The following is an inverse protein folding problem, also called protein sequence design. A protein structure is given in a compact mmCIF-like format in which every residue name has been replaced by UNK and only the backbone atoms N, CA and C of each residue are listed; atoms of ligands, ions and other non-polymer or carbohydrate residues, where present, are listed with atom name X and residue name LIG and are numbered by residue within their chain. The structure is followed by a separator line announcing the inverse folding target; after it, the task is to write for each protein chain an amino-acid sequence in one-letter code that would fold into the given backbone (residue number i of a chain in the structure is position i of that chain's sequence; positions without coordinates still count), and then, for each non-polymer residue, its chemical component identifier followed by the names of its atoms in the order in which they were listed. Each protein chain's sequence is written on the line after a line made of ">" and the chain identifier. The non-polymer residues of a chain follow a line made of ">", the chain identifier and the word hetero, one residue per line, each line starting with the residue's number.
data_IF_676829210354
#
_entry.id   IF_676829210354
#
_cell.length_a   1.000
_cell.length_b   1.000
_cell.length_c   1.000
_cell.angle_alpha   90.00
_cell.angle_beta   90.00
_cell.angle_gamma   90.00
#
_symmetry.space_group_name_H-M   'P 1'
#
loop_
_entity.id
_entity.type
_entity.pdbx_description
1 polymer ?
#
# COMPACT_ATOMS: atom_id res chain seq x y z
N UNK A 1 2.79 13.87 9.03
CA UNK A 1 2.73 13.11 8.39
C UNK A 1 0.94 12.97 7.43
N UNK A 2 1.05 12.95 6.43
CA UNK A 2 -0.58 12.82 5.91
C UNK A 2 -1.16 11.87 6.05
N UNK A 3 -2.31 11.55 6.33
CA UNK A 3 -3.06 10.41 6.83
C UNK A 3 -4.16 10.12 5.70
N UNK A 4 -4.10 8.98 4.71
CA UNK A 4 -4.41 8.97 3.69
C UNK A 4 -5.38 7.88 3.95
N UNK A 5 -6.82 7.75 3.05
CA UNK A 5 -7.40 6.59 3.05
C UNK A 5 -7.41 5.55 1.97
N UNK A 6 -7.55 4.24 1.70
CA UNK A 6 -8.00 3.70 0.44
C UNK A 6 -9.20 3.31 0.94
N UNK A 7 -10.38 2.80 -0.48
CA UNK A 7 -11.68 2.34 -0.40
C UNK A 7 -11.46 1.04 -1.00
N UNK A 8 -11.90 -0.07 -0.37
CA UNK A 8 -11.69 -1.64 -0.54
C UNK A 8 -13.39 -2.37 -0.44
N UNK A 9 -13.66 -3.00 -1.32
CA UNK A 9 -15.20 -3.43 -0.72
C UNK A 9 -15.69 -2.57 -0.15
N UNK A 10 -16.52 -2.90 1.11
CA UNK A 10 -17.14 -2.33 1.73
C UNK A 10 -16.48 -1.14 2.64
N UNK A 11 -15.32 -1.32 2.82
CA UNK A 11 -14.31 -0.50 3.73
C UNK A 11 -13.30 0.46 3.56
N UNK A 12 -12.98 1.01 4.54
CA UNK A 12 -12.52 2.63 4.42
C UNK A 12 -10.67 1.90 5.04
N UNK A 13 -9.96 1.80 4.80
CA UNK A 13 -8.83 1.54 5.47
C UNK A 13 -7.64 2.96 5.42
N UNK A 14 -7.77 3.05 6.40
CA UNK A 14 -6.28 4.26 7.05
C UNK A 14 -4.86 3.87 6.61
N UNK A 15 -4.34 4.71 6.86
CA UNK A 15 -2.74 4.83 6.43
C UNK A 15 -2.03 6.00 6.13
N UNK A 16 -0.07 5.97 6.58
CA UNK A 16 0.46 6.90 6.31
C UNK A 16 1.61 6.21 5.35
N UNK A 17 1.64 6.79 4.22
CA UNK A 17 3.34 6.53 3.64
C UNK A 17 4.03 7.07 4.21
N UNK A 18 5.49 6.23 4.17
CA UNK A 18 6.46 6.40 4.81
C UNK A 18 7.59 6.10 3.66
N UNK A 19 7.37 5.40 2.69
CA UNK A 19 8.32 6.22 1.89
C UNK A 19 7.81 5.60 0.03
N UNK A 20 8.01 6.51 -0.91
CA UNK A 20 7.19 6.63 -2.28
C UNK A 20 8.54 6.40 -3.11
N UNK A 21 8.69 5.43 -4.75
CA UNK A 21 9.46 5.74 -5.86
C UNK A 21 8.53 5.12 -6.94
N UNK A 22 9.59 4.97 -7.98
CA UNK A 22 8.87 4.13 -9.07
C UNK A 22 8.29 2.90 -8.69
N UNK A 23 8.97 2.59 -8.11
CA UNK A 23 9.01 0.83 -7.70
C UNK A 23 9.13 -0.03 -6.71
N UNK A 24 8.80 1.10 -5.09
CA UNK A 24 8.58 0.56 -4.27
C UNK A 24 7.73 1.44 -3.48
N UNK A 25 6.64 1.30 -2.62
CA UNK A 25 6.05 1.92 -1.74
C UNK A 25 5.99 1.34 -0.57
N UNK A 26 6.55 2.38 0.58
CA UNK A 26 5.85 1.43 1.90
C UNK A 26 5.03 2.30 2.67
N UNK A 27 4.21 1.82 3.26
CA UNK A 27 3.39 2.46 4.30
C UNK A 27 3.15 1.99 5.66
N UNK A 28 2.40 2.45 6.66
CA UNK A 28 2.14 2.33 7.86
C UNK A 28 0.32 2.08 7.69
N UNK A 29 -0.52 0.75 8.46
CA UNK A 29 -2.07 0.67 8.00
C UNK A 29 -1.52 0.02 9.52
N UNK A 30 -2.10 0.65 10.44
CA UNK A 30 -2.56 0.48 11.88
C UNK A 30 -1.91 -0.11 12.58
N UNK A 31 -0.50 0.59 12.47
CA UNK A 31 0.93 0.55 13.28
C UNK A 31 1.38 -1.16 12.64
N UNK A 32 0.89 -1.21 11.51
CA UNK A 32 1.44 -2.47 10.75
C UNK A 32 2.49 -1.54 9.28
N UNK A 33 3.69 -1.98 9.44
CA UNK A 33 4.31 -1.64 8.01
C UNK A 33 4.64 -2.94 6.94
N UNK A 34 4.12 -1.61 5.88
CA UNK A 34 3.95 -3.09 4.23
C UNK A 34 4.61 -2.11 3.71
N UNK A 35 5.48 -2.80 2.78
CA UNK A 35 6.31 -2.33 1.80
C UNK A 35 5.20 -3.30 0.65
N UNK A 36 5.18 -2.66 -0.42
CA UNK A 36 4.90 -3.12 -2.26
C UNK A 36 6.10 -2.29 -3.52
N UNK A 37 6.14 -3.50 -3.81
CA UNK A 37 7.24 -3.42 -5.28
C UNK A 37 6.07 -3.86 -6.16
N UNK A 38 6.86 -2.90 -7.53
CA UNK A 38 6.33 -3.04 -8.96
C UNK A 38 6.71 -3.91 -9.65
N UNK A 39 6.64 -5.04 -10.36
CA UNK A 39 7.10 -6.36 -10.67
C UNK A 39 5.89 -6.31 -12.44
N UNK A 40 6.99 -6.74 -12.86
CA UNK A 40 5.74 -6.53 -14.61
C UNK A 40 4.94 -5.38 -14.69
N UNK A 41 4.94 -4.72 -14.10
CA UNK A 41 4.14 -3.51 -14.26
C UNK A 41 3.06 -3.53 -12.93
N UNK A 42 2.90 -4.72 -12.18
CA UNK A 42 2.00 -4.61 -10.94
C UNK A 42 2.52 -4.62 -9.73
N UNK A 43 1.72 -3.95 -9.13
CA UNK A 43 2.27 -3.95 -7.66
C UNK A 43 1.74 -4.85 -6.66
N UNK A 44 2.81 -5.34 -5.68
CA UNK A 44 2.39 -6.94 -5.20
C UNK A 44 3.43 -6.68 -3.55
N UNK A 45 3.06 -7.16 -2.71
CA UNK A 45 3.87 -7.20 -1.37
C UNK A 45 5.00 -8.05 -1.70
N UNK A 46 6.18 -7.20 -1.02
CA UNK A 46 7.03 -7.23 -0.97
C UNK A 46 7.60 -8.30 0.19
N UNK A 47 8.42 -9.93 -0.19
CA UNK A 47 8.64 -10.54 0.64
C UNK A 47 9.57 -10.26 1.64
N UNK A 48 9.05 -10.77 2.67
CA UNK A 48 9.31 -10.11 4.19
C UNK A 48 8.45 -9.41 5.19
N UNK A 49 7.14 -8.64 4.33
CA UNK A 49 6.09 -8.18 4.95
C UNK A 49 5.25 -9.33 5.97
N UNK A 50 4.99 -9.22 7.45
CA UNK A 50 4.00 -9.50 7.97
C UNK A 50 3.25 -10.54 7.68
N UNK A 51 2.34 -9.67 6.85
CA UNK A 51 1.31 -9.97 6.71
C UNK A 51 1.09 -9.85 5.45
N UNK A 52 0.24 -10.09 4.13
CA UNK A 52 0.27 -10.19 2.96
C UNK A 52 -1.05 -9.48 3.08
N UNK A 53 -1.26 -7.72 1.96
CA UNK A 53 -2.30 -7.56 1.48
C UNK A 53 -2.72 -8.00 0.49
N UNK A 54 -4.24 -8.40 0.40
CA UNK A 54 -4.84 -8.68 -0.59
C UNK A 54 -4.38 -7.95 -2.30
N UNK A 55 -4.51 -8.26 -3.25
CA UNK A 55 -4.34 -7.48 -4.75
C UNK A 55 -4.98 -6.09 -4.76
N UNK A 56 -6.16 -6.67 -4.80
CA UNK A 56 -7.09 -4.79 -4.91
C UNK A 56 -7.06 -4.03 -3.67
N UNK A 57 -6.65 -4.61 -2.61
CA UNK A 57 -6.34 -3.21 -1.55
C UNK A 57 -5.11 -2.27 -1.87
N UNK A 58 -4.10 -3.51 -2.18
CA UNK A 58 -2.66 -3.09 -2.67
C UNK A 58 -2.93 -1.73 -3.42
N UNK A 59 -3.82 -2.74 -4.75
CA UNK A 59 -4.31 -1.55 -6.23
C UNK A 59 -5.33 -0.08 -5.75
N UNK A 60 -5.59 -0.28 -4.41
CA UNK A 60 -6.66 1.26 -4.08
C UNK A 60 -5.74 1.62 -3.12
N UNK A 61 -4.50 1.25 -2.45
CA UNK A 61 -3.62 1.84 -1.35
C UNK A 61 -2.80 2.83 -2.58
N UNK A 62 -2.45 1.87 -3.66
CA UNK A 62 -1.35 2.48 -4.23
C UNK A 62 -1.96 3.96 -5.24
N UNK A 63 -2.99 3.77 -5.85
CA UNK A 63 -4.19 4.48 -6.57
C UNK A 63 -4.45 5.64 -5.81
N UNK A 64 -4.01 5.66 -4.60
CA UNK A 64 -4.31 6.85 -3.57
C UNK A 64 -2.92 7.41 -2.96
N UNK A 65 -1.88 6.63 -3.62
CA UNK A 65 -0.34 7.43 -3.43
C UNK A 65 0.16 8.16 -4.34
N UNK A 66 0.12 7.64 -5.41
CA UNK A 66 -0.11 8.32 -6.85
C UNK A 66 -0.74 9.39 -7.51
N UNK A 67 -0.46 10.37 -7.70
CA UNK A 67 -1.26 11.29 -8.63
C UNK A 67 -1.81 10.73 -9.98
#
# INVERSE_FOLDING_TARGET
>A
MTKLEAHFENRIYFFIVKNKSSDEVSIDMYGTPYTFIKKAGKWENRTGNKMNMVSGLIDAVIATTQP
#
